data_IF_142312551692
#
_entry.id   IF_142312551692
#
_cell.length_a   1.000
_cell.length_b   1.000
_cell.length_c   1.000
_cell.angle_alpha   90.00
_cell.angle_beta   90.00
_cell.angle_gamma   90.00
#
_symmetry.space_group_name_H-M   'P 1'
#
loop_
_entity.id
_entity.type
_entity.pdbx_description
1 polymer ?
#
# COMPACT_ATOMS: atom_id res chain seq x y z
N UNK A 1 -9.24 11.48 -4.85
CA UNK A 1 -9.89 11.21 -3.71
C UNK A 1 -10.73 9.24 -3.59
N UNK A 2 -10.66 9.06 -2.26
CA UNK A 2 -11.05 7.45 -2.03
C UNK A 2 -12.34 7.85 -1.07
N UNK A 3 -13.27 7.01 -1.38
CA UNK A 3 -14.22 7.15 -0.37
C UNK A 3 -14.59 5.69 0.36
N UNK A 4 -14.93 4.99 0.93
CA UNK A 4 -15.16 4.03 1.66
C UNK A 4 -16.63 4.42 2.54
N UNK A 5 -17.59 3.48 2.00
CA UNK A 5 -19.19 4.00 2.50
C UNK A 5 -19.67 2.96 2.82
N UNK A 6 -19.67 2.76 4.03
CA UNK A 6 -20.22 1.20 4.78
C UNK A 6 -19.93 -0.15 4.33
N UNK A 7 -18.22 -0.05 4.04
CA UNK A 7 -17.82 -1.20 3.34
C UNK A 7 -17.73 -2.29 4.48
N UNK A 8 -18.30 -3.35 3.97
CA UNK A 8 -17.75 -5.05 4.56
C UNK A 8 -17.71 -5.70 3.43
N UNK A 9 -16.66 -6.45 4.58
CA UNK A 9 -15.85 -7.32 3.11
C UNK A 9 -15.56 -8.77 4.19
N UNK A 10 -15.88 -9.98 3.51
CA UNK A 10 -15.19 -11.33 4.39
C UNK A 10 -14.92 -11.97 2.95
N UNK A 11 -13.96 -12.73 3.50
CA UNK A 11 -13.37 -14.00 2.05
C UNK A 11 -14.28 -14.85 2.56
N UNK A 12 -14.67 -16.05 1.32
CA UNK A 12 -15.60 -17.44 1.34
C UNK A 12 -14.53 -18.44 2.41
N UNK A 13 -15.55 -18.58 2.98
CA UNK A 13 -15.58 -20.27 3.88
C UNK A 13 -14.25 -21.18 3.10
N UNK A 14 -12.94 -21.26 3.79
CA UNK A 14 -12.28 -22.17 2.84
C UNK A 14 -12.87 -23.47 3.39
N UNK A 15 -13.37 -24.16 2.24
CA UNK A 15 -14.11 -25.40 2.16
C UNK A 15 -13.24 -26.59 2.32
N UNK A 16 -12.92 -26.37 3.91
CA UNK A 16 -12.24 -27.58 4.47
C UNK A 16 -12.61 -27.54 5.68
N UNK A 17 -13.48 -28.81 5.79
CA UNK A 17 -14.46 -29.51 7.26
C UNK A 17 -13.38 -29.72 8.14
N UNK A 18 -13.57 -28.84 9.24
CA UNK A 18 -12.76 -28.84 10.39
C UNK A 18 -11.66 -27.57 10.78
N UNK A 19 -11.81 -26.65 9.75
CA UNK A 19 -10.77 -25.67 10.12
C UNK A 19 -11.74 -24.08 10.13
N UNK A 20 -13.14 -24.12 11.05
CA UNK A 20 -13.94 -23.10 11.71
C UNK A 20 -13.23 -21.63 11.43
N UNK A 21 -11.87 -21.34 11.81
CA UNK A 21 -11.36 -20.53 12.09
C UNK A 21 -10.79 -19.02 11.50
N UNK A 22 -11.40 -19.11 10.05
CA UNK A 22 -11.26 -18.18 9.77
C UNK A 22 -12.87 -17.67 8.62
N UNK A 23 -13.90 -17.62 9.54
CA UNK A 23 -15.36 -16.91 9.14
C UNK A 23 -15.36 -15.66 10.06
N UNK A 24 -13.86 -14.79 9.99
CA UNK A 24 -13.81 -13.53 10.74
C UNK A 24 -14.05 -12.87 9.39
N UNK A 25 -15.04 -11.63 8.93
CA UNK A 25 -15.36 -10.52 8.45
C UNK A 25 -13.83 -9.59 8.52
N UNK A 26 -13.83 -10.03 7.68
CA UNK A 26 -11.91 -9.26 7.29
C UNK A 26 -11.96 -7.42 7.87
N UNK A 27 -13.50 -7.14 7.03
CA UNK A 27 -13.61 -5.54 7.06
C UNK A 27 -14.83 -5.55 7.58
N UNK A 28 -15.39 -4.58 8.47
CA UNK A 28 -17.18 -4.40 8.73
C UNK A 28 -17.35 -2.94 9.69
N UNK A 29 -18.53 -2.49 8.28
CA UNK A 29 -19.34 -1.32 8.36
C UNK A 29 -18.00 0.15 8.06
N UNK A 30 -16.95 -0.32 7.22
CA UNK A 30 -15.94 0.98 7.43
C UNK A 30 -16.52 2.24 6.14
N UNK A 31 -16.16 2.99 6.91
CA UNK A 31 -16.39 4.47 6.28
C UNK A 31 -15.45 5.42 6.85
N UNK A 32 -14.99 5.66 5.19
CA UNK A 32 -13.40 7.05 5.50
C UNK A 32 -13.57 7.51 4.50
N UNK A 33 -12.99 8.70 4.65
CA UNK A 33 -12.43 9.44 3.19
C UNK A 33 -10.89 9.99 3.16
N UNK A 34 -10.35 9.43 1.97
CA UNK A 34 -9.16 9.99 2.02
C UNK A 34 -8.66 10.80 0.91
N UNK A 35 -8.45 11.78 1.32
CA UNK A 35 -7.68 13.23 0.71
C UNK A 35 -6.96 12.79 -0.59
N UNK A 36 -6.97 13.56 -1.43
CA UNK A 36 -5.44 14.01 -2.47
C UNK A 36 -4.45 14.60 -1.32
N UNK A 37 -3.24 13.69 -1.81
CA UNK A 37 -1.86 14.48 -1.39
C UNK A 37 -1.84 14.33 0.35
N UNK A 38 -2.80 13.65 0.73
CA UNK A 38 -2.53 13.21 2.04
C UNK A 38 -1.46 11.44 2.44
N UNK A 39 -1.06 11.41 3.20
CA UNK A 39 -0.30 10.33 3.82
C UNK A 39 -0.91 9.81 5.22
N UNK A 40 -1.73 8.52 4.52
CA UNK A 40 -2.74 7.64 5.68
C UNK A 40 -1.51 6.95 6.29
N UNK A 41 -1.80 6.61 7.29
CA UNK A 41 -1.48 5.42 8.01
C UNK A 41 -2.61 4.65 8.42
N UNK A 42 -2.17 3.32 8.51
CA UNK A 42 -3.28 1.95 8.57
C UNK A 42 -2.33 1.47 9.96
N UNK A 43 -3.04 1.30 11.13
CA UNK A 43 -2.07 0.71 12.03
C UNK A 43 -3.04 -0.24 13.06
N UNK A 44 -2.84 -1.04 13.93
CA UNK A 44 -3.82 -1.60 14.55
C UNK A 44 -3.06 -3.53 14.70
N UNK A 45 -3.95 -4.15 14.92
CA UNK A 45 -3.47 -5.64 15.48
C UNK A 45 -3.01 -6.61 14.42
N UNK A 46 -2.15 -7.48 14.77
CA UNK A 46 -2.06 -8.42 13.43
C UNK A 46 -3.35 -8.90 13.49
N UNK A 47 -3.58 -9.37 11.67
CA UNK A 47 -5.15 -9.91 11.21
C UNK A 47 -6.55 -8.91 11.87
N UNK A 48 -6.51 -7.53 11.95
CA UNK A 48 -7.02 -6.65 12.29
C UNK A 48 -8.24 -5.91 10.84
N UNK A 49 -7.56 -6.61 9.64
CA UNK A 49 -7.94 -6.15 8.74
C UNK A 49 -7.12 -5.04 7.45
N UNK A 50 -6.22 -4.87 8.20
CA UNK A 50 -5.03 -4.10 7.36
C UNK A 50 -4.91 -4.55 5.54
N UNK A 51 -4.52 -5.53 5.49
CA UNK A 51 -4.01 -6.23 4.21
C UNK A 51 -5.11 -6.30 3.35
N UNK A 52 -6.75 -6.19 4.09
CA UNK A 52 -7.93 -6.63 3.81
C UNK A 52 -8.23 -5.16 3.24
N UNK A 53 -8.50 -3.61 3.81
CA UNK A 53 -8.32 -2.50 3.13
C UNK A 53 -7.49 -2.10 2.35
N UNK A 54 -6.45 -2.55 2.48
CA UNK A 54 -4.94 -2.17 1.01
C UNK A 54 -6.16 -2.71 -0.11
N UNK A 55 -6.34 -4.21 0.29
CA UNK A 55 -6.80 -4.69 -1.49
C UNK A 55 -8.22 -4.07 -1.64
N UNK A 56 -8.87 -3.60 -0.91
CA UNK A 56 -9.79 -2.72 -1.35
C UNK A 56 -9.29 -1.32 -2.17
N UNK A 57 -8.69 -0.66 -1.29
CA UNK A 57 -8.36 0.36 -1.98
C UNK A 57 -7.68 0.66 -2.96
N UNK A 58 -6.84 -0.67 -3.74
CA UNK A 58 -6.27 -0.65 -4.95
C UNK A 58 -7.01 -1.74 -6.06
N UNK A 59 -8.05 -1.88 -5.18
CA UNK A 59 -9.01 -2.87 -6.80
C UNK A 59 -9.07 -4.18 -6.51
N UNK A 60 -7.96 -4.81 -5.94
CA UNK A 60 -7.73 -6.52 -5.50
C UNK A 60 -9.36 -6.81 -4.99
N UNK A 61 -10.02 -6.21 -4.47
CA UNK A 61 -11.13 -6.56 -3.84
C UNK A 61 -11.91 -5.69 -5.11
N UNK A 62 -13.24 -5.81 -5.56
CA UNK A 62 -13.66 -7.47 -5.46
C UNK A 62 -13.27 -7.75 -6.71
N UNK A 63 -11.92 -7.32 -7.78
CA UNK A 63 -11.88 -8.15 -9.04
C UNK A 63 -10.41 -9.00 -8.99
N UNK A 64 -9.92 -9.14 -8.13
CA UNK A 64 -9.20 -10.75 -8.11
C UNK A 64 -9.64 -11.56 -6.58
N UNK A 65 -10.10 -11.06 -5.29
CA UNK A 65 -10.21 -11.70 -4.51
C UNK A 65 -11.76 -11.43 -4.46
N UNK A 66 -11.93 -12.47 -4.70
CA UNK A 66 -13.59 -12.89 -4.01
C UNK A 66 -14.05 -13.16 -2.61
N UNK A 67 -15.88 -12.54 -2.75
CA UNK A 67 -15.96 -12.33 -1.01
C UNK A 67 -17.32 -11.89 -1.27
N UNK A 68 -17.58 -11.91 -0.04
CA UNK A 68 -18.47 -10.88 0.11
C UNK A 68 -18.79 -9.53 0.35
N UNK A 69 -19.38 -8.99 -0.48
CA UNK A 69 -18.88 -7.64 -0.43
C UNK A 69 -20.02 -6.24 -0.65
N UNK A 70 -20.19 -5.23 0.73
CA UNK A 70 -21.27 -4.75 0.58
C UNK A 70 -20.92 -3.32 0.94
N UNK A 71 -21.33 -2.49 0.69
CA UNK A 71 -21.50 -0.57 0.28
C UNK A 71 -20.72 -0.63 -0.54
N UNK A 72 -19.56 0.67 -0.23
CA UNK A 72 -18.89 0.81 -2.04
C UNK A 72 -18.06 1.80 -1.83
N UNK A 73 -16.88 1.11 -2.49
CA UNK A 73 -15.27 1.90 -2.68
C UNK A 73 -15.48 2.81 -3.92
N UNK A 74 -15.12 3.86 -3.51
CA UNK A 74 -15.25 4.86 -5.19
C UNK A 74 -13.51 5.32 -5.01
N UNK A 75 -13.07 5.84 -6.30
CA UNK A 75 -12.29 6.16 -6.39
C UNK A 75 -12.43 7.38 -7.70
N UNK A 76 -12.21 8.79 -6.88
CA UNK A 76 -12.92 9.84 -7.71
C UNK A 76 -14.51 9.73 -8.02
N UNK A 77 -15.03 9.59 -7.13
CA UNK A 77 -16.76 9.47 -7.36
C UNK A 77 -16.91 8.05 -8.12
N UNK A 78 -16.17 7.40 -8.62
CA UNK A 78 -16.80 6.47 -9.51
C UNK A 78 -15.96 5.22 -8.81
N UNK A 79 -17.72 4.17 -8.93
CA UNK A 79 -17.26 2.83 -7.81
C UNK A 79 -16.47 1.77 -8.49
N UNK A 80 -15.56 1.43 -7.58
CA UNK A 80 -14.06 0.71 -8.16
C UNK A 80 -14.79 -0.45 -8.80
N UNK A 81 -15.90 -0.95 -8.77
CA UNK A 81 -16.71 -2.39 -9.57
C UNK A 81 -17.13 -2.06 -10.69
N UNK A 82 -16.66 -0.39 -11.11
CA UNK A 82 -17.28 -0.10 -12.41
C UNK A 82 -16.41 0.44 -13.22
N UNK A 83 -15.11 0.33 -12.06
CA UNK A 83 -13.75 0.13 -12.66
C UNK A 83 -13.02 -1.30 -13.12
N UNK A 84 -12.54 -0.97 -14.44
CA UNK A 84 -11.53 -2.43 -14.70
C UNK A 84 -10.07 -2.25 -13.88
N UNK A 85 -9.23 -3.26 -13.13
CA UNK A 85 -8.01 -3.31 -13.02
C UNK A 85 -6.99 -2.20 -13.49
N UNK A 86 -6.95 -2.30 -14.63
CA UNK A 86 -6.42 -1.60 -15.77
C UNK A 86 -6.53 0.27 -15.54
N UNK A 87 -7.80 0.36 -15.63
CA UNK A 87 -8.26 1.89 -15.24
C UNK A 87 -8.00 2.00 -13.65
N UNK A 88 -8.13 1.15 -12.32
CA UNK A 88 -7.82 1.34 -11.39
C UNK A 88 -6.03 1.76 -11.63
N UNK A 89 -5.54 0.86 -11.86
CA UNK A 89 -3.68 0.58 -12.28
C UNK A 89 -2.76 1.48 -12.35
N UNK A 90 -3.77 2.88 -13.38
CA UNK A 90 -3.47 4.12 -14.12
C UNK A 90 -3.35 4.77 -12.99
N UNK A 91 -3.95 4.98 -11.65
CA UNK A 91 -3.88 5.69 -10.39
C UNK A 91 -4.03 5.28 -9.56
N UNK A 92 -3.55 3.94 -9.38
CA UNK A 92 -3.27 2.96 -7.99
C UNK A 92 -2.18 2.49 -7.68
N UNK A 93 -0.81 3.19 -7.81
CA UNK A 93 0.22 2.16 -7.44
C UNK A 93 0.22 1.39 -5.93
N UNK A 94 0.65 -0.07 -6.30
CA UNK A 94 0.82 -0.82 -5.19
C UNK A 94 1.99 -1.39 -4.92
N UNK A 95 2.48 -1.67 -3.53
CA UNK A 95 4.01 -2.11 -3.28
C UNK A 95 2.93 -3.37 -2.27
N UNK A 96 3.55 -4.42 -2.30
CA UNK A 96 2.36 -5.51 -1.38
C UNK A 96 4.26 -6.05 -0.63
N UNK A 97 3.52 -6.19 1.14
CA UNK A 97 4.28 -7.05 1.95
C UNK A 97 5.76 -7.90 1.55
N UNK A 98 5.49 -8.91 0.36
CA UNK A 98 6.27 -9.63 0.19
C UNK A 98 6.57 -8.79 -1.34
N UNK A 99 7.87 -8.09 -1.58
CA UNK A 99 8.18 -7.79 -3.04
C UNK A 99 8.75 -8.88 -4.18
N UNK A 100 8.89 -10.28 -3.62
CA UNK A 100 9.10 -11.24 -4.62
C UNK A 100 7.56 -11.95 -5.18
N UNK A 101 6.66 -11.10 -4.41
CA UNK A 101 5.23 -11.86 -5.21
C UNK A 101 4.73 -10.92 -6.36
N UNK A 102 5.68 -9.86 -6.31
CA UNK A 102 5.46 -8.76 -7.20
C UNK A 102 5.93 -8.46 -8.59
N UNK A 103 7.21 -9.13 -8.62
CA UNK A 103 7.90 -8.88 -10.06
C UNK A 103 7.60 -10.04 -11.11
N UNK A 104 7.77 -9.79 -12.18
CA UNK A 104 7.14 -10.42 -13.49
C UNK A 104 8.77 -10.78 -13.96
N UNK A 105 9.82 -9.58 -14.21
CA UNK A 105 10.99 -9.92 -14.48
C UNK A 105 12.13 -10.40 -14.40
N UNK A 106 13.00 -11.00 -14.57
CA UNK A 106 14.22 -11.32 -14.21
C UNK A 106 15.52 -9.84 -13.61
N UNK A 107 15.69 -8.80 -14.54
CA UNK A 107 16.59 -7.66 -14.29
C UNK A 107 15.38 -6.62 -14.06
N UNK A 108 15.96 -5.46 -13.13
CA UNK A 108 15.35 -4.46 -12.40
C UNK A 108 14.82 -3.65 -13.27
N UNK A 109 15.76 -3.35 -15.19
CA UNK A 109 15.47 -2.38 -15.86
C UNK A 109 13.95 -2.65 -16.16
N UNK A 110 14.21 -3.62 -16.80
CA UNK A 110 12.65 -4.03 -17.62
C UNK A 110 11.84 -4.07 -16.17
N UNK A 111 11.74 -4.77 -14.88
CA UNK A 111 10.44 -4.69 -13.74
C UNK A 111 10.19 -2.85 -13.88
N UNK A 112 10.88 -2.40 -14.02
CA UNK A 112 10.79 -0.77 -13.90
C UNK A 112 9.86 -0.29 -15.46
N UNK A 113 10.26 -0.88 -16.21
CA UNK A 113 9.62 -0.60 -17.33
C UNK A 113 7.91 -1.53 -17.65
N UNK A 114 7.85 -2.33 -16.97
CA UNK A 114 7.32 -3.29 -17.14
C UNK A 114 5.27 -2.65 -17.11
N UNK A 115 5.25 -1.99 -15.98
CA UNK A 115 4.07 -1.06 -15.66
C UNK A 115 3.59 -0.23 -16.74
N UNK A 116 4.87 0.43 -17.56
CA UNK A 116 4.34 1.41 -18.40
C UNK A 116 3.96 1.26 -19.65
N UNK A 117 5.06 -0.09 -19.79
CA UNK A 117 4.68 -1.07 -21.64
C UNK A 117 3.33 -2.32 -21.07
N UNK A 118 2.66 -2.10 -20.11
CA UNK A 118 1.87 -2.67 -20.35
C UNK A 118 0.59 -1.30 -20.07
N UNK A 119 0.70 -0.87 -20.03
CA UNK A 119 -0.06 0.87 -20.16
C UNK A 119 -0.07 0.96 -21.71
N UNK A 120 0.89 0.13 -22.32
CA UNK A 120 0.78 0.67 -24.22
C UNK A 120 1.72 1.79 -24.21
N UNK A 121 2.56 2.30 -23.29
CA UNK A 121 3.22 3.60 -23.56
C UNK A 121 4.29 3.17 -24.77
N UNK A 122 4.95 4.31 -25.95
CA UNK A 122 5.92 4.17 -26.33
C UNK A 122 7.04 4.48 -25.60
N UNK A 123 7.85 3.48 -26.66
CA UNK A 123 9.62 3.12 -26.07
C UNK A 123 10.07 4.35 -25.40
N UNK A 124 9.80 5.01 -26.15
CA UNK A 124 10.64 6.64 -25.85
C UNK A 124 10.07 7.15 -24.12
N UNK A 125 8.78 7.42 -24.22
CA UNK A 125 7.87 7.40 -22.64
C UNK A 125 8.71 6.20 -21.72
N UNK A 126 8.53 5.25 -21.74
CA UNK A 126 8.80 4.15 -21.52
C UNK A 126 10.24 4.29 -20.82
N UNK A 127 11.36 4.73 -21.51
CA UNK A 127 12.68 4.89 -21.19
C UNK A 127 12.61 6.08 -20.35
N UNK A 128 11.97 7.10 -20.67
CA UNK A 128 11.87 8.31 -19.87
C UNK A 128 11.87 8.19 -18.53
N UNK A 129 10.65 7.39 -18.52
CA UNK A 129 9.81 7.59 -17.09
C UNK A 129 10.72 6.18 -16.60
N UNK A 130 11.48 4.88 -16.52
CA UNK A 130 12.33 4.31 -15.98
C UNK A 130 13.72 5.08 -15.61
N UNK A 131 14.07 5.55 -16.31
CA UNK A 131 15.25 7.41 -15.77
C UNK A 131 14.70 8.11 -15.01
N UNK A 132 13.66 8.86 -14.96
CA UNK A 132 13.65 9.30 -14.21
C UNK A 132 12.57 9.02 -12.99
N UNK A 133 12.23 7.98 -12.53
CA UNK A 133 12.23 7.24 -11.24
C UNK A 133 13.34 6.55 -11.46
N UNK A 134 14.31 6.14 -11.45
CA UNK A 134 15.63 5.65 -11.36
C UNK A 134 16.18 6.87 -10.70
N UNK A 135 16.18 8.21 -11.25
CA UNK A 135 17.04 9.31 -10.69
C UNK A 135 16.37 9.86 -9.16
N UNK A 136 14.87 10.16 -9.34
CA UNK A 136 14.22 10.41 -8.42
C UNK A 136 13.96 9.83 -7.00
N UNK A 137 14.45 8.20 -7.64
CA UNK A 137 14.16 7.29 -6.07
C UNK A 137 15.69 6.66 -5.88
N UNK A 138 16.94 7.31 -6.54
CA UNK A 138 18.18 6.93 -6.35
C UNK A 138 18.26 5.36 -6.41
N UNK A 139 17.71 4.53 -7.57
CA UNK A 139 18.04 3.05 -8.08
C UNK A 139 18.49 3.36 -9.14
N UNK A 140 19.61 4.29 -9.75
CA UNK A 140 20.64 4.11 -10.67
C UNK A 140 21.39 3.15 -10.43
N UNK A 141 22.10 2.89 -9.04
CA UNK A 141 23.23 1.53 -8.70
C UNK A 141 22.64 0.48 -8.78
N UNK A 142 21.25 0.45 -9.48
CA UNK A 142 20.54 -0.92 -8.95
C UNK A 142 20.09 -1.12 -10.34
N UNK A 143 20.17 -0.58 -11.42
CA UNK A 143 19.48 -0.98 -12.89
C UNK A 143 20.57 -1.77 -13.26
N UNK A 144 20.04 -2.76 -14.30
CA UNK A 144 20.38 -3.71 -15.23
C UNK A 144 21.20 -4.97 -14.46
N UNK A 145 20.62 -4.88 -13.25
CA UNK A 145 20.84 -6.36 -12.09
C UNK A 145 19.72 -7.27 -11.91
N UNK A 146 20.27 -8.61 -11.87
CA UNK A 146 19.60 -9.75 -11.51
C UNK A 146 18.64 -9.23 -10.32
N UNK A 147 17.08 -9.35 -10.28
CA UNK A 147 16.43 -9.17 -8.97
C UNK A 147 17.10 -10.22 -8.31
N UNK A 148 16.98 -11.72 -8.55
CA UNK A 148 17.33 -12.60 -7.76
C UNK A 148 19.03 -12.20 -6.50
N UNK A 149 19.55 -11.42 -7.44
CA UNK A 149 21.45 -10.85 -6.56
C UNK A 149 21.17 -9.79 -5.25
N UNK A 150 19.41 -9.13 -5.76
CA UNK A 150 18.83 -8.12 -4.71
C UNK A 150 18.80 -8.58 -3.25
N UNK A 151 19.64 -7.76 -2.39
CA UNK A 151 19.10 -7.47 -0.82
C UNK A 151 17.40 -7.63 -0.96
N UNK A 152 16.97 -8.00 0.13
CA UNK A 152 15.54 -7.87 0.52
C UNK A 152 15.11 -6.32 0.30
N UNK A 153 15.88 -5.30 1.24
CA UNK A 153 15.39 -3.46 1.25
C UNK A 153 15.72 -2.90 -0.43
N UNK A 154 16.95 -3.96 -1.29
CA UNK A 154 17.29 -3.46 -2.97
C UNK A 154 15.50 -3.86 -3.51
N UNK A 155 15.08 -4.95 -3.14
CA UNK A 155 14.13 -5.43 -3.95
C UNK A 155 12.30 -4.64 -3.42
N UNK A 156 12.49 -3.98 -2.30
CA UNK A 156 11.47 -3.24 -1.98
C UNK A 156 11.52 -1.68 -2.89
N UNK A 157 12.94 -1.60 -3.20
CA UNK A 157 13.31 -0.32 -3.36
C UNK A 157 12.49 -0.34 -5.11
N UNK A 158 13.11 -1.29 -5.79
CA UNK A 158 12.82 -1.63 -7.45
C UNK A 158 10.94 -1.96 -7.30
N UNK A 159 10.65 -2.40 -6.10
CA UNK A 159 9.11 -2.60 -6.19
C UNK A 159 8.42 -1.32 -6.69
N UNK A 160 8.82 -0.02 -5.28
CA UNK A 160 7.92 0.58 -5.31
C UNK A 160 8.17 1.76 -6.43
N UNK A 161 9.61 1.47 -7.21
CA UNK A 161 9.71 1.53 -8.33
C UNK A 161 9.21 1.66 -9.77
N UNK A 162 9.00 0.54 -9.91
CA UNK A 162 7.90 -0.43 -10.44
C UNK A 162 6.79 0.68 -10.39
N UNK A 163 6.08 0.06 -9.17
CA UNK A 163 4.33 1.14 -8.97
C UNK A 163 4.74 2.77 -9.42
N UNK A 164 6.01 3.51 -8.93
CA UNK A 164 6.25 4.94 -9.60
C UNK A 164 6.54 5.15 -11.16
N UNK A 165 6.52 4.18 -12.08
CA UNK A 165 6.98 4.36 -13.15
C UNK A 165 5.92 4.15 -14.09
N UNK A 166 4.58 3.82 -13.63
CA UNK A 166 3.36 4.51 -14.17
C UNK A 166 3.14 5.69 -13.78
N UNK A 167 3.73 6.20 -12.62
CA UNK A 167 3.36 8.10 -12.14
C UNK A 167 2.22 7.72 -11.36
N UNK A 168 1.39 7.20 -10.49
CA UNK A 168 0.09 7.16 -10.33
C UNK A 168 -0.24 8.28 -9.20
N UNK A 169 -1.02 8.52 -8.80
CA UNK A 169 -1.77 9.92 -7.90
C UNK A 169 -1.61 9.15 -6.48
N UNK A 170 -2.01 8.01 -6.35
CA UNK A 170 -2.22 7.06 -4.83
C UNK A 170 -1.08 6.11 -5.49
N UNK A 171 -0.59 6.11 -4.08
CA UNK A 171 0.36 4.50 -3.18
C UNK A 171 -0.16 3.86 -2.10
N UNK A 172 -0.60 2.86 -2.16
CA UNK A 172 -1.27 1.93 -1.40
C UNK A 172 -0.12 0.85 -0.90
N UNK A 173 0.54 0.56 0.04
CA UNK A 173 1.51 0.15 0.46
C UNK A 173 1.41 -0.82 1.93
N UNK A 174 1.17 -2.28 1.49
CA UNK A 174 0.87 -2.47 2.75
C UNK A 174 2.16 -3.79 3.17
N UNK A 175 2.32 -3.05 4.66
CA UNK A 175 3.64 -3.78 5.46
C UNK A 175 4.98 -3.45 4.98
N UNK A 176 5.26 -2.45 4.11
CA UNK A 176 6.15 -2.50 2.74
C UNK A 176 7.56 -2.56 4.08
N UNK A 177 7.55 -2.23 5.53
CA UNK A 177 8.93 -2.59 6.23
C UNK A 177 9.49 -3.86 6.83
N UNK A 178 8.41 -5.18 6.49
CA UNK A 178 8.84 -6.19 7.18
C UNK A 178 9.64 -6.74 7.27
N UNK A 179 10.66 -7.13 5.98
CA UNK A 179 11.87 -7.58 5.26
C UNK A 179 12.67 -6.85 5.33
N UNK A 180 12.71 -5.50 5.94
CA UNK A 180 13.80 -4.59 5.87
C UNK A 180 14.77 -4.45 7.05
N UNK A 181 15.79 -4.36 6.66
CA UNK A 181 16.78 -3.83 7.97
C UNK A 181 16.44 -2.17 8.41
N UNK A 182 17.35 -1.96 9.45
CA UNK A 182 17.68 -0.54 9.99
C UNK A 182 17.82 0.53 8.84
N UNK A 183 19.12 -0.22 8.31
CA UNK A 183 19.56 0.68 6.74
C UNK A 183 18.49 0.97 5.89
N UNK A 184 18.21 0.00 5.24
CA UNK A 184 17.16 -0.26 4.54
C UNK A 184 15.52 0.73 4.93
N UNK A 185 15.13 0.68 6.16
CA UNK A 185 14.27 1.24 6.59
C UNK A 185 14.40 2.34 6.12
N UNK A 186 15.71 3.18 6.76
CA UNK A 186 16.09 4.61 6.69
C UNK A 186 15.87 5.03 5.19
N UNK A 187 16.42 4.46 4.28
CA UNK A 187 16.43 4.60 2.56
C UNK A 187 14.88 5.08 2.19
N UNK A 188 14.28 3.80 2.68
CA UNK A 188 12.75 3.65 2.41
C UNK A 188 11.58 5.09 3.18
N UNK A 189 12.13 5.49 4.34
CA UNK A 189 11.52 6.70 4.48
C UNK A 189 11.89 7.89 3.50
N UNK A 190 12.96 7.68 2.61
CA UNK A 190 13.88 8.63 1.97
C UNK A 190 12.45 9.13 0.91
N UNK A 191 12.44 7.53 0.31
CA UNK A 191 11.72 7.15 -0.78
C UNK A 191 10.29 8.04 -0.50
N UNK A 192 9.49 7.39 0.27
CA UNK A 192 8.25 7.93 1.10
C UNK A 192 8.06 9.62 0.85
N UNK A 193 9.21 9.92 1.93
CA UNK A 193 9.46 11.65 2.06
C UNK A 193 9.47 12.07 0.45
N UNK A 194 9.82 11.99 -0.51
CA UNK A 194 10.11 12.01 -1.98
C UNK A 194 8.26 12.14 -2.44
N UNK A 195 8.15 10.93 -2.42
CA UNK A 195 6.80 10.73 -3.09
C UNK A 195 5.19 11.83 -1.91
N UNK A 196 5.40 11.89 -1.05
CA UNK A 196 4.70 13.04 -0.02
C UNK A 196 5.21 14.68 -1.03
N UNK A 197 6.52 15.08 -1.21
CA UNK A 197 6.66 16.12 -1.28
C UNK A 197 6.35 16.19 -2.61
N UNK A 198 5.97 15.40 -3.79
CA UNK A 198 5.61 15.58 -5.25
C UNK A 198 3.69 15.55 -4.96
N UNK A 199 3.60 15.70 -3.61
CA UNK A 199 2.01 15.70 -3.50
C UNK A 199 1.10 14.28 -3.92
N UNK A 200 1.77 13.30 -3.98
CA UNK A 200 1.44 11.87 -4.21
C UNK A 200 0.49 11.50 -2.61
N UNK A 201 -0.76 10.76 -2.85
CA UNK A 201 -1.48 10.79 -1.48
C UNK A 201 -0.62 9.03 -1.44
N UNK A 202 -0.87 8.55 -0.11
CA UNK A 202 0.33 7.56 0.34
C UNK A 202 -0.85 7.09 1.43
N UNK A 203 -1.19 5.80 1.42
CA UNK A 203 -1.70 5.09 2.19
C UNK A 203 -0.65 3.95 2.51
N UNK A 204 -0.49 3.45 3.58
CA UNK A 204 0.41 2.41 3.75
C UNK A 204 -0.10 1.80 5.41
N UNK A 205 -0.02 0.75 5.60
CA UNK A 205 -0.48 0.09 6.42
C UNK A 205 0.83 -1.04 7.17
N UNK A 206 1.29 -0.32 8.68
CA UNK A 206 2.49 -0.69 8.92
C UNK A 206 2.28 -1.16 10.68
N UNK A 207 2.98 -2.07 10.87
CA UNK A 207 3.39 -2.05 12.02
C UNK A 207 4.57 -1.50 12.93
N UNK A 208 5.54 -1.32 12.23
CA UNK A 208 6.96 -0.33 12.33
C UNK A 208 6.82 1.18 12.73
N UNK A 209 6.16 1.86 13.68
CA UNK A 209 5.50 2.79 13.27
C UNK A 209 6.76 4.68 13.13
N UNK A 210 8.18 4.01 14.13
CA UNK A 210 8.83 5.14 14.57
C UNK A 210 9.52 5.40 12.93
N UNK A 211 9.51 4.84 12.10
CA UNK A 211 10.31 5.01 10.65
C UNK A 211 9.28 6.12 9.97
N UNK A 212 8.05 6.15 10.03
CA UNK A 212 6.95 6.83 10.20
C UNK A 212 6.64 8.24 10.73
N UNK A 213 7.30 8.46 11.69
CA UNK A 213 6.98 9.66 12.36
C UNK A 213 7.58 11.18 11.87
N UNK A 214 6.14 11.93 11.40
CA UNK A 214 6.58 13.38 10.74
C UNK A 214 6.78 13.10 9.35
N UNK A 215 5.80 11.77 8.90
CA UNK A 215 5.29 11.84 7.39
C UNK A 215 3.91 11.47 7.47
N UNK A 216 3.10 11.02 8.15
CA UNK A 216 1.50 11.06 7.93
C UNK A 216 1.26 12.10 8.66
N UNK A 217 0.13 12.20 7.74
CA UNK A 217 -1.00 13.17 8.68
C UNK A 217 -2.35 12.85 9.33
N UNK A 218 -2.65 11.67 9.19
CA UNK A 218 -3.72 10.63 9.37
C UNK A 218 -3.37 9.24 9.66
N UNK A 219 -3.91 8.92 10.94
CA UNK A 219 -3.98 7.91 10.82
C UNK A 219 -5.25 7.67 11.60
N UNK A 220 -5.38 6.08 10.80
CA UNK A 220 -6.97 5.51 10.52
C UNK A 220 -6.65 4.01 11.73
N UNK A 221 -6.98 3.65 12.91
CA UNK A 221 -6.52 2.53 13.81
C UNK A 221 -7.43 1.39 13.55
N UNK A 222 -7.53 0.80 13.25
CA UNK A 222 -7.94 -0.59 13.25
C UNK A 222 -8.24 -1.96 13.91
N UNK A 223 -9.37 -2.19 14.30
CA UNK A 223 -9.32 -3.63 15.51
C UNK A 223 -10.80 -4.26 14.64
N UNK A 224 -10.34 -5.44 14.84
CA UNK A 224 -11.56 -6.14 14.98
C UNK A 224 -12.30 -6.02 13.03
N UNK A 225 -11.59 -5.62 12.40
CA UNK A 225 -11.92 -5.14 11.12
C UNK A 225 -12.70 -4.12 11.28
N UNK A 226 -13.03 -3.35 11.95
CA UNK A 226 -13.48 -1.90 11.81
C UNK A 226 -12.63 -0.51 12.20
N UNK A 227 -13.05 0.68 11.99
CA UNK A 227 -11.88 2.06 12.26
C UNK A 227 -12.22 2.47 13.36
N UNK A 228 -11.59 1.57 14.69
CA UNK A 228 -11.99 2.38 15.82
C UNK A 228 -11.37 3.61 16.21
N UNK A 229 -10.86 3.80 15.68
CA UNK A 229 -9.90 5.64 15.74
C UNK A 229 -9.39 6.67 14.51
N UNK A 230 -9.74 7.36 14.33
CA UNK A 230 -9.48 8.41 13.25
C UNK A 230 -8.81 9.62 13.97
N UNK A 231 -7.22 9.66 13.84
CA UNK A 231 -6.48 10.62 15.01
C UNK A 231 -5.65 11.51 13.39
N UNK A 232 -6.06 12.88 13.27
CA UNK A 232 -4.73 13.53 13.15
C UNK A 232 -3.12 13.17 13.79
N UNK A 233 -1.98 13.46 12.97
CA UNK A 233 -0.48 12.83 13.38
C UNK A 233 -0.66 13.47 14.71
N UNK A 234 -0.94 14.57 14.66
CA UNK A 234 -0.75 15.54 16.53
C UNK A 234 -1.28 14.60 17.26
N UNK A 235 -2.77 14.17 17.28
CA UNK A 235 -3.64 13.72 18.07
C UNK A 235 -2.82 12.29 18.51
N UNK A 236 -2.13 11.56 17.50
CA UNK A 236 -1.94 10.09 17.70
C UNK A 236 -0.72 10.12 17.95
N UNK A 237 0.33 11.32 17.58
CA UNK A 237 1.62 11.43 18.50
C UNK A 237 1.52 12.03 19.84
N UNK A 238 0.03 12.24 20.44
CA UNK A 238 0.30 12.85 21.56
C UNK A 238 -0.18 11.83 22.71
N UNK A 239 -0.41 10.66 21.85
CA UNK A 239 -1.02 9.26 22.64
C UNK A 239 0.27 9.20 23.42
N UNK A 240 -0.43 8.78 25.29
CA UNK A 240 0.72 7.92 26.03
C UNK A 240 1.05 6.51 25.71
N UNK A 241 2.19 6.42 26.22
CA UNK A 241 2.97 4.66 25.68
C UNK A 241 1.90 3.86 26.56
N UNK A 242 1.03 4.15 27.61
CA UNK A 242 0.31 2.87 28.22
C UNK A 242 -1.10 2.95 26.74
N UNK A 243 -1.70 4.30 26.43
CA UNK A 243 -2.68 4.13 25.33
C UNK A 243 -2.45 3.17 24.10
N UNK A 244 -1.00 3.64 23.77
CA UNK A 244 -0.20 2.68 22.50
C UNK A 244 -0.32 1.35 22.73
N UNK A 245 0.20 0.81 24.10
CA UNK A 245 0.10 -0.26 24.49
C UNK A 245 -1.41 -1.31 24.13
N UNK A 246 -2.35 -0.34 24.69
CA UNK A 246 -3.72 -0.93 24.98
C UNK A 246 -4.34 -1.00 23.44
N UNK A 247 -3.44 -0.36 22.65
CA UNK A 247 -3.94 -0.18 21.19
C UNK A 247 -3.43 -1.75 20.56
N UNK A 248 -2.56 -2.33 21.30
CA UNK A 248 -1.27 -3.46 20.38
C UNK A 248 -0.54 -2.50 19.81
N UNK A 249 0.43 -1.26 19.96
CA UNK A 249 0.71 -1.09 18.91
C UNK A 249 2.28 -0.43 19.43
N UNK A 250 2.98 -0.81 18.46
CA UNK A 250 4.78 -0.77 18.65
C UNK A 250 4.90 0.76 19.16
N UNK A 251 6.17 1.07 19.78
CA UNK A 251 6.42 2.44 19.70
C UNK A 251 6.83 3.34 18.51
N UNK A 252 6.43 4.81 18.81
CA UNK A 252 6.98 5.23 17.46
C UNK A 252 8.33 5.96 17.60
#
# INVERSE_FOLDING_TARGET
MIECQNVSFSYPASGIPGNDTQTGGALQNISCTIEDGSFVLLCGPSGCGKTTMTRLLNGLIPHYHEGNFTGSVRLDGKDTRELSLFDISLKVGSVFQNPRSQFFNVDTTSELAFGPENHGMPEEIVRERVNRVAGQLKLEPLLDRSIFSLSGGEKQKIACGSAAAVDPRIYVLDEPSSNLDTYAISDFRQLLSILKAQGKTIIISEHRLYYLSGLFDRVLYLKDGEIQGDYSAKEFTGLSAKQRDEMGLRPL
#
